data_IF_739045670777
#
_entry.id   IF_739045670777
#
_cell.length_a   1.000
_cell.length_b   1.000
_cell.length_c   1.000
_cell.angle_alpha   90.00
_cell.angle_beta   90.00
_cell.angle_gamma   90.00
#
_symmetry.space_group_name_H-M   'P 1'
#
loop_
_entity.id
_entity.type
_entity.pdbx_description
1 polymer ?
#
# COMPACT_ATOMS: atom_id res chain seq x y z
N UNK A 1 12.73 15.43 -10.53
CA UNK A 1 13.66 16.43 -9.55
C UNK A 1 15.14 16.03 -10.97
N UNK A 2 15.34 17.16 -11.20
CA UNK A 2 16.74 16.91 -12.27
C UNK A 2 17.94 17.04 -11.29
N UNK A 3 18.70 15.17 -10.86
CA UNK A 3 19.87 15.05 -10.89
C UNK A 3 20.80 15.68 -11.62
N UNK A 4 21.96 15.65 -10.85
CA UNK A 4 23.56 16.21 -11.07
C UNK A 4 23.62 15.21 -12.05
N UNK A 5 23.31 14.87 -13.30
CA UNK A 5 24.08 14.51 -14.63
C UNK A 5 24.45 15.20 -15.46
N UNK A 6 25.45 15.20 -15.55
CA UNK A 6 26.33 16.11 -16.88
C UNK A 6 26.54 15.59 -18.09
N UNK A 7 26.90 16.63 -19.44
CA UNK A 7 27.47 15.89 -20.40
C UNK A 7 28.82 15.16 -20.40
N UNK A 8 28.97 14.30 -20.82
CA UNK A 8 30.31 13.45 -20.36
C UNK A 8 30.78 14.25 -20.90
N UNK A 9 32.20 14.27 -19.73
CA UNK A 9 33.49 14.30 -19.67
C UNK A 9 34.40 13.67 -20.04
N UNK A 10 35.85 13.97 -20.99
CA UNK A 10 37.30 12.95 -21.23
C UNK A 10 37.21 11.73 -20.46
N UNK A 11 37.83 10.63 -20.52
CA UNK A 11 37.83 8.93 -19.95
C UNK A 11 38.73 9.65 -18.93
N UNK A 12 38.82 9.68 -17.56
CA UNK A 12 39.91 9.65 -16.65
C UNK A 12 40.28 8.10 -15.91
N UNK A 13 41.48 8.06 -15.67
CA UNK A 13 41.96 7.13 -14.96
C UNK A 13 41.71 6.99 -13.01
N UNK A 14 41.30 8.16 -12.90
CA UNK A 14 40.42 7.89 -11.77
C UNK A 14 39.61 6.87 -11.49
N UNK A 15 40.14 6.30 -10.44
CA UNK A 15 39.38 4.94 -10.07
C UNK A 15 38.16 5.13 -8.74
N UNK A 16 38.40 6.19 -8.21
CA UNK A 16 36.95 6.91 -7.06
C UNK A 16 35.66 6.10 -7.26
N UNK A 17 35.51 5.37 -6.33
CA UNK A 17 34.04 4.99 -5.78
C UNK A 17 33.06 5.92 -5.02
N UNK A 18 32.05 6.02 -5.18
CA UNK A 18 31.01 6.76 -4.72
C UNK A 18 30.67 6.44 -3.15
N UNK A 19 30.74 7.08 -2.33
CA UNK A 19 31.03 6.44 -0.80
C UNK A 19 29.78 6.14 0.13
N UNK A 20 28.33 6.20 -0.93
CA UNK A 20 27.18 5.91 -0.42
C UNK A 20 26.93 4.44 -0.91
N UNK A 21 26.47 3.80 0.53
CA UNK A 21 26.06 2.64 0.36
C UNK A 21 25.28 2.04 -0.82
N UNK A 22 25.64 1.42 -1.86
CA UNK A 22 24.36 1.17 -2.46
C UNK A 22 24.49 1.80 -3.83
N UNK A 23 25.26 2.32 -4.00
CA UNK A 23 26.06 2.98 -5.26
C UNK A 23 27.00 3.16 -5.96
N UNK A 24 26.95 1.99 -6.89
CA UNK A 24 28.17 1.31 -7.64
C UNK A 24 28.69 2.26 -8.90
N UNK A 25 28.08 3.59 -8.34
CA UNK A 25 28.99 4.40 -9.46
C UNK A 25 30.85 4.46 -9.33
N UNK A 26 31.06 5.16 -10.15
CA UNK A 26 32.53 5.12 -10.86
C UNK A 26 33.18 5.98 -11.51
N UNK A 27 34.05 6.87 -11.39
CA UNK A 27 34.65 8.13 -11.80
C UNK A 27 35.13 7.65 -13.59
N UNK A 28 35.90 6.59 -13.55
CA UNK A 28 36.41 6.27 -14.69
C UNK A 28 35.86 5.52 -15.64
N UNK A 29 34.56 4.63 -15.44
CA UNK A 29 33.04 4.33 -15.54
C UNK A 29 31.91 5.22 -16.52
N UNK A 30 31.56 6.44 -15.40
CA UNK A 30 30.83 6.91 -15.53
C UNK A 30 31.37 8.50 -15.51
N UNK A 31 31.10 8.97 -17.16
CA UNK A 31 32.34 10.38 -17.50
C UNK A 31 31.20 11.06 -17.21
N UNK A 32 29.26 10.66 -17.41
CA UNK A 32 28.47 12.05 -16.81
C UNK A 32 27.86 12.37 -15.47
N UNK A 33 29.23 11.74 -14.66
CA UNK A 33 29.16 12.20 -13.14
C UNK A 33 30.37 12.56 -12.62
N UNK A 34 30.19 14.07 -11.89
CA UNK A 34 31.28 14.60 -10.96
C UNK A 34 31.21 13.82 -9.75
N UNK A 35 32.58 14.12 -9.32
CA UNK A 35 32.79 13.54 -7.75
C UNK A 35 33.32 14.42 -6.68
N UNK A 36 32.54 14.43 -5.62
CA UNK A 36 32.89 15.31 -4.87
C UNK A 36 33.42 15.01 -3.73
N UNK A 37 34.57 15.40 -3.21
CA UNK A 37 35.33 15.36 -2.05
C UNK A 37 34.44 15.55 -0.60
N UNK A 38 34.22 14.87 0.19
CA UNK A 38 33.51 15.49 1.47
C UNK A 38 34.25 17.13 1.81
N UNK A 39 33.25 17.53 2.32
CA UNK A 39 33.94 18.98 2.91
C UNK A 39 34.68 19.14 4.05
N UNK A 40 35.48 20.01 4.57
CA UNK A 40 36.39 19.91 5.59
C UNK A 40 34.96 20.52 6.76
N UNK A 41 35.70 19.41 8.06
CA UNK A 41 35.25 19.36 9.62
C UNK A 41 35.18 20.98 9.75
N UNK A 42 34.08 21.11 10.54
CA UNK A 42 33.58 22.88 10.90
C UNK A 42 34.56 24.12 10.33
N UNK A 43 33.97 23.92 8.90
CA UNK A 43 34.59 25.16 7.38
C UNK A 43 33.15 25.58 7.16
N UNK A 44 31.90 24.78 7.11
CA UNK A 44 30.81 25.61 6.39
C UNK A 44 30.00 25.28 7.56
N UNK A 45 28.81 25.99 7.02
CA UNK A 45 27.51 25.86 8.35
C UNK A 45 26.54 26.10 6.84
N UNK A 46 25.59 25.11 7.25
CA UNK A 46 24.09 25.08 7.00
C UNK A 46 22.59 24.88 7.65
N UNK A 47 22.02 26.13 7.15
CA UNK A 47 20.82 26.39 7.96
C UNK A 47 19.90 24.63 7.91
N UNK A 48 19.73 24.18 9.28
CA UNK A 48 18.53 23.11 9.16
C UNK A 48 17.50 23.55 10.02
N UNK A 49 16.26 22.97 9.51
CA UNK A 49 15.26 23.37 10.35
C UNK A 49 15.00 21.69 11.41
N UNK A 50 14.74 22.19 12.50
CA UNK A 50 14.73 21.02 13.27
C UNK A 50 13.07 20.36 13.37
N UNK A 51 12.76 19.52 14.20
CA UNK A 51 11.25 18.79 14.27
C UNK A 51 10.42 19.74 14.78
N UNK A 52 11.17 20.91 15.59
CA UNK A 52 10.55 22.17 16.06
C UNK A 52 10.26 23.63 15.38
N UNK A 53 10.77 22.84 13.83
CA UNK A 53 10.60 24.33 13.05
C UNK A 53 11.72 25.29 13.78
N UNK A 54 12.67 25.22 14.53
CA UNK A 54 13.68 26.34 15.07
C UNK A 54 14.97 25.49 13.51
N UNK A 55 15.14 26.93 13.38
CA UNK A 55 16.67 26.85 12.50
C UNK A 55 17.49 26.66 13.07
N UNK A 56 18.61 25.86 13.42
CA UNK A 56 19.96 25.89 13.98
C UNK A 56 21.21 25.46 12.65
N UNK A 57 22.54 25.81 13.12
CA UNK A 57 23.42 25.88 12.14
C UNK A 57 24.22 24.78 12.19
N UNK A 58 24.31 23.76 11.28
CA UNK A 58 24.96 22.63 11.31
C UNK A 58 25.87 22.61 10.42
N UNK A 59 26.97 22.00 11.16
CA UNK A 59 28.26 21.93 10.12
C UNK A 59 28.06 20.98 8.63
N UNK A 60 28.44 21.55 7.60
CA UNK A 60 28.22 20.95 6.46
C UNK A 60 28.97 19.26 6.19
N UNK A 61 29.82 19.29 7.03
CA UNK A 61 30.83 18.06 6.75
C UNK A 61 29.45 17.16 7.68
N UNK A 62 28.96 17.77 8.94
CA UNK A 62 28.37 16.71 9.86
C UNK A 62 26.80 16.62 9.06
N UNK A 63 26.06 17.22 8.12
CA UNK A 63 25.10 17.49 7.45
C UNK A 63 25.21 16.08 6.47
N UNK A 64 26.10 15.93 5.63
CA UNK A 64 26.41 15.05 4.25
C UNK A 64 27.21 13.65 5.38
N UNK A 65 27.44 13.48 6.23
CA UNK A 65 27.72 12.30 7.26
C UNK A 65 26.25 11.52 7.98
N UNK A 66 25.38 12.46 8.22
CA UNK A 66 24.44 12.34 8.88
C UNK A 66 23.57 11.63 7.83
N UNK A 67 23.25 12.43 6.47
CA UNK A 67 22.09 12.17 5.38
C UNK A 67 22.51 10.63 5.01
N UNK A 68 24.14 10.74 4.77
CA UNK A 68 24.65 9.78 3.87
C UNK A 68 24.84 8.63 4.70
N UNK A 69 24.91 8.51 6.34
CA UNK A 69 24.53 7.91 7.35
C UNK A 69 26.02 7.13 6.75
N UNK A 70 26.81 7.51 6.66
CA UNK A 70 28.46 7.11 6.68
C UNK A 70 29.47 7.07 8.06
N UNK A 71 29.49 6.42 8.49
CA UNK A 71 30.19 6.17 9.77
C UNK A 71 31.61 6.91 9.75
N UNK A 72 32.90 6.31 8.75
CA UNK A 72 33.71 6.15 8.60
C UNK A 72 34.25 6.82 7.49
N UNK A 73 34.89 8.90 7.79
CA UNK A 73 34.99 9.17 6.02
C UNK A 73 36.03 9.39 6.21
N UNK A 74 37.10 9.27 4.93
CA UNK A 74 38.44 9.30 4.84
C UNK A 74 38.65 10.19 3.95
N UNK A 75 39.86 11.83 4.03
CA UNK A 75 39.81 12.08 2.98
C UNK A 75 40.27 11.98 0.95
N UNK A 76 39.84 10.69 0.64
CA UNK A 76 39.65 10.01 -0.43
C UNK A 76 38.04 9.57 -0.84
N UNK A 77 37.56 9.49 0.25
CA UNK A 77 36.57 8.93 -0.26
C UNK A 77 35.25 10.32 -0.65
N UNK A 78 34.52 10.66 -1.88
CA UNK A 78 33.95 10.69 -2.56
C UNK A 78 32.41 10.84 -2.92
N UNK A 79 31.82 11.86 -3.38
CA UNK A 79 30.31 11.48 -2.97
C UNK A 79 29.95 12.10 -4.83
N UNK A 80 29.20 10.70 -5.46
CA UNK A 80 28.94 11.44 -7.04
C UNK A 80 27.75 12.11 -7.11
N UNK A 81 27.48 13.12 -8.63
CA UNK A 81 26.56 14.64 -8.51
C UNK A 81 25.37 13.74 -8.13
N UNK A 82 25.25 12.53 -8.73
CA UNK A 82 23.71 11.56 -8.28
C UNK A 82 23.38 11.89 -7.72
N UNK A 83 23.87 12.58 -5.89
CA UNK A 83 22.86 12.89 -4.90
C UNK A 83 23.14 14.12 -5.00
N UNK A 84 23.21 14.76 -5.64
CA UNK A 84 22.50 16.43 -5.47
C UNK A 84 21.84 16.39 -6.60
N UNK A 85 20.89 17.76 -6.24
CA UNK A 85 20.04 18.03 -7.80
C UNK A 85 21.24 19.17 -8.55
N UNK A 86 20.28 19.21 -9.58
CA UNK A 86 21.50 19.70 -10.62
C UNK A 86 21.33 21.52 -10.44
N UNK A 87 20.19 21.54 -9.73
CA UNK A 87 20.11 23.31 -8.91
C UNK A 87 21.06 23.78 -7.73
N UNK A 88 21.96 22.45 -7.37
CA UNK A 88 23.15 22.75 -6.57
C UNK A 88 24.15 23.33 -6.48
N UNK A 89 24.28 22.95 -8.12
CA UNK A 89 26.07 23.42 -9.07
C UNK A 89 25.45 24.82 -9.54
N UNK A 90 27.05 25.35 -9.47
CA UNK A 90 27.44 26.20 -10.16
C UNK A 90 27.43 26.48 -12.04
N UNK A 91 26.00 27.36 -12.49
CA UNK A 91 26.18 27.09 -13.82
C UNK A 91 26.24 25.27 -14.33
N UNK A 92 24.65 25.12 -14.24
CA UNK A 92 24.27 23.41 -14.39
C UNK A 92 24.71 23.10 -15.84
N UNK A 93 24.24 23.83 -16.69
CA UNK A 93 23.85 23.86 -18.58
C UNK A 93 25.05 24.72 -18.89
N UNK A 94 26.17 24.74 -18.38
CA UNK A 94 27.48 25.40 -19.01
C UNK A 94 28.09 23.74 -19.60
N UNK A 95 29.07 24.02 -20.83
CA UNK A 95 30.09 22.75 -20.45
C UNK A 95 31.63 23.30 -19.56
N UNK A 96 31.30 22.96 -18.72
CA UNK A 96 32.74 23.17 -18.23
C UNK A 96 33.38 21.68 -17.57
N UNK A 97 34.51 21.25 -17.58
CA UNK A 97 35.25 20.06 -17.35
C UNK A 97 35.47 20.05 -15.95
N UNK A 98 35.06 21.12 -15.14
CA UNK A 98 34.64 20.89 -13.35
C UNK A 98 33.59 21.52 -13.09
N UNK A 99 32.85 20.82 -12.67
CA UNK A 99 31.24 21.17 -12.06
C UNK A 99 31.34 21.23 -10.33
N UNK A 100 31.12 22.22 -9.91
CA UNK A 100 31.21 22.90 -8.74
C UNK A 100 29.77 22.97 -7.97
N UNK A 101 30.08 21.96 -6.81
CA UNK A 101 28.72 22.21 -6.08
C UNK A 101 28.73 23.50 -5.22
N UNK A 102 27.71 24.28 -4.91
CA UNK A 102 27.39 25.69 -3.66
C UNK A 102 27.78 25.44 -2.65
N UNK A 103 27.91 26.61 -1.70
CA UNK A 103 28.46 26.35 -0.62
C UNK A 103 27.53 25.54 0.29
N UNK A 104 26.48 25.76 0.38
CA UNK A 104 25.73 25.47 1.02
C UNK A 104 24.74 23.76 0.58
N UNK A 105 25.28 23.29 -0.31
CA UNK A 105 24.86 22.27 -1.27
C UNK A 105 25.20 20.88 -0.49
N UNK A 106 23.81 20.55 0.07
CA UNK A 106 23.61 18.55 0.88
C UNK A 106 22.63 17.71 -0.42
N UNK A 107 23.79 16.85 -0.19
CA UNK A 107 22.98 15.36 -0.77
C UNK A 107 21.56 15.24 -0.36
N UNK A 108 20.47 15.46 -1.10
CA UNK A 108 18.84 15.22 -1.27
C UNK A 108 18.46 13.97 -1.90
N UNK A 109 19.30 13.37 -2.77
CA UNK A 109 19.23 12.58 -4.34
C UNK A 109 19.31 11.06 -3.50
N UNK A 110 18.91 10.08 -3.84
CA UNK A 110 19.02 8.59 -4.01
C UNK A 110 19.72 8.71 -2.79
N UNK A 111 19.19 9.21 -1.36
CA UNK A 111 19.64 8.76 0.11
C UNK A 111 19.73 6.94 0.45
N UNK A 112 20.66 6.51 1.15
CA UNK A 112 20.37 5.61 1.75
C UNK A 112 19.33 4.87 2.83
N UNK A 113 18.73 4.21 2.36
CA UNK A 113 17.05 3.14 2.83
C UNK A 113 16.11 4.24 2.64
N UNK A 114 15.99 5.27 1.40
CA UNK A 114 15.14 5.57 0.57
C UNK A 114 14.12 4.34 -0.29
N UNK A 115 14.90 3.12 -0.19
CA UNK A 115 14.42 1.68 -1.05
C UNK A 115 13.49 1.29 0.17
N UNK A 116 13.82 1.36 1.40
CA UNK A 116 12.99 0.42 2.76
C UNK A 116 11.77 1.38 2.56
N UNK A 117 11.93 2.70 2.81
CA UNK A 117 10.49 3.11 2.64
C UNK A 117 9.49 3.15 1.96
N UNK A 118 10.03 3.10 0.08
CA UNK A 118 9.26 2.71 -1.22
C UNK A 118 8.88 1.13 -0.94
N UNK A 119 9.66 0.55 -0.55
CA UNK A 119 9.13 -1.21 -0.33
C UNK A 119 8.28 -1.49 0.47
N UNK A 120 8.11 -0.68 1.81
CA UNK A 120 6.69 -0.29 2.97
C UNK A 120 5.73 0.04 2.52
N UNK A 121 6.28 1.22 1.18
CA UNK A 121 4.49 2.17 0.70
C UNK A 121 3.88 0.76 -0.16
N UNK A 122 4.80 0.00 -0.69
CA UNK A 122 4.08 -1.33 -1.83
C UNK A 122 3.60 -2.02 -0.85
N UNK A 123 4.36 -2.28 0.20
CA UNK A 123 3.54 -3.51 1.03
C UNK A 123 2.72 -2.91 1.77
N UNK A 124 2.44 -1.64 2.12
CA UNK A 124 1.04 -0.69 2.90
C UNK A 124 -0.36 -0.81 1.86
N UNK A 125 0.39 0.12 0.82
CA UNK A 125 -0.64 -0.04 -0.43
C UNK A 125 -1.30 -1.41 -1.17
N UNK A 126 -0.39 -2.55 -1.37
CA UNK A 126 -1.06 -4.03 -1.39
C UNK A 126 -1.93 -4.78 0.04
N UNK A 127 -1.54 -3.86 1.42
CA UNK A 127 -2.20 -4.51 2.65
C UNK A 127 -3.42 -3.43 2.27
N UNK A 128 -3.61 -1.93 1.94
CA UNK A 128 -4.84 -1.73 1.91
C UNK A 128 -5.80 -2.21 0.64
N UNK A 129 -5.55 -2.49 -0.22
CA UNK A 129 -5.91 -3.36 -1.68
C UNK A 129 -6.72 -4.24 -0.91
N UNK A 130 -5.77 -5.26 -0.25
CA UNK A 130 -6.91 -6.71 0.44
C UNK A 130 -7.72 -5.87 1.12
N UNK A 131 -7.58 -4.72 2.11
CA UNK A 131 -8.69 -4.49 2.81
C UNK A 131 -9.89 -4.12 2.33
N UNK A 132 -9.59 -3.60 1.38
CA UNK A 132 -10.85 -2.52 0.29
C UNK A 132 -11.45 -3.72 -0.41
N UNK A 133 -10.59 -5.07 -0.86
CA UNK A 133 -11.36 -6.31 -1.39
C UNK A 133 -11.91 -6.88 -0.31
N UNK A 134 -11.78 -7.03 0.55
CA UNK A 134 -12.69 -7.44 1.33
C UNK A 134 -13.76 -7.19 1.70
N UNK A 135 -13.84 -5.94 2.12
CA UNK A 135 -14.73 -4.78 2.40
C UNK A 135 -16.00 -5.04 1.29
N UNK A 136 -15.66 -4.80 0.13
CA UNK A 136 -16.31 -4.90 -0.94
C UNK A 136 -16.97 -6.77 -1.06
N UNK A 137 -16.29 -7.23 -1.10
CA UNK A 137 -16.82 -8.71 -1.05
C UNK A 137 -17.89 -9.32 -0.05
N UNK A 138 -17.62 -8.84 1.24
CA UNK A 138 -18.71 -8.63 2.73
C UNK A 138 -19.72 -7.87 1.75
N UNK A 139 -19.80 -6.58 1.43
CA UNK A 139 -20.75 -5.59 0.67
C UNK A 139 -21.49 -6.89 0.05
N UNK A 140 -20.79 -6.87 -1.17
CA UNK A 140 -21.56 -7.75 -2.30
C UNK A 140 -22.54 -9.23 -1.52
N UNK A 141 -21.58 -9.67 -0.78
CA UNK A 141 -22.48 -11.04 -0.09
C UNK A 141 -23.34 -10.69 0.59
N UNK A 142 -23.32 -9.47 1.78
CA UNK A 142 -24.65 -8.91 2.27
C UNK A 142 -26.06 -8.65 1.36
N UNK A 143 -24.99 -8.08 0.20
CA UNK A 143 -26.79 -7.43 -0.85
C UNK A 143 -27.22 -9.04 -1.19
N UNK A 144 -26.90 -10.44 -1.55
CA UNK A 144 -26.75 -11.50 -2.36
C UNK A 144 -28.11 -12.07 -1.10
N UNK A 145 -27.63 -12.18 -0.06
CA UNK A 145 -28.36 -12.60 1.11
C UNK A 145 -29.36 -11.74 1.62
N UNK A 146 -29.80 -10.40 1.45
CA UNK A 146 -31.07 -9.91 1.42
C UNK A 146 -31.60 -9.84 0.29
N UNK A 147 -31.26 -9.76 -1.11
CA UNK A 147 -31.91 -10.55 -2.50
C UNK A 147 -32.81 -12.41 -2.00
N UNK A 148 -31.75 -12.94 -1.59
CA UNK A 148 -32.29 -14.24 -1.86
C UNK A 148 -33.39 -14.19 -0.69
N UNK A 149 -33.06 -13.53 0.64
CA UNK A 149 -34.05 -13.77 1.81
C UNK A 149 -35.72 -12.88 1.05
N UNK A 150 -35.41 -12.13 0.73
CA UNK A 150 -36.19 -11.50 -0.11
C UNK A 150 -37.44 -11.91 -1.30
N UNK A 151 -36.57 -12.97 -1.80
CA UNK A 151 -36.99 -14.11 -2.98
C UNK A 151 -38.07 -14.82 -2.02
N UNK A 152 -37.58 -15.32 -0.82
CA UNK A 152 -38.13 -16.62 -0.18
C UNK A 152 -39.12 -15.95 0.33
N UNK A 153 -39.17 -14.88 1.17
CA UNK A 153 -40.16 -14.17 1.53
C UNK A 153 -41.65 -14.18 0.61
N UNK A 154 -41.49 -13.76 -0.47
CA UNK A 154 -42.48 -13.70 -1.77
C UNK A 154 -42.74 -14.93 -2.11
N UNK A 155 -41.92 -16.09 -2.11
CA UNK A 155 -42.40 -17.45 -2.15
C UNK A 155 -43.29 -17.85 -1.47
N UNK A 156 -42.71 -17.54 0.33
CA UNK A 156 -43.50 -18.23 1.55
C UNK A 156 -45.02 -17.32 1.88
N UNK A 157 -45.46 -15.53 1.07
CA UNK A 157 -46.70 -15.04 0.84
C UNK A 157 -47.47 -16.10 -0.58
N UNK A 158 -46.75 -16.18 -1.66
CA UNK A 158 -47.62 -16.96 -2.34
C UNK A 158 -48.34 -18.54 -1.66
N UNK A 159 -47.55 -19.26 -1.33
CA UNK A 159 -48.02 -20.07 -0.52
C UNK A 159 -48.73 -19.83 0.47
N UNK A 160 -48.52 -18.94 1.18
CA UNK A 160 -49.69 -18.80 1.88
C UNK A 160 -51.07 -18.57 1.61
N UNK A 161 -51.18 -17.39 0.34
CA UNK A 161 -52.33 -17.56 -1.02
C UNK A 161 -52.76 -18.87 -1.11
N UNK A 162 -52.17 -19.53 -1.63
CA UNK A 162 -52.81 -21.17 -2.57
C UNK A 162 -53.20 -21.69 -1.12
N UNK A 163 -52.06 -21.90 0.53
CA UNK A 163 -52.30 -22.69 1.42
C UNK A 163 -53.91 -21.91 1.94
N UNK A 164 -54.05 -21.16 1.87
CA UNK A 164 -55.51 -20.46 2.51
C UNK A 164 -56.14 -21.10 1.50
N UNK A 165 -56.65 -21.18 -0.02
CA UNK A 165 -57.06 -21.58 -1.04
C UNK A 165 -57.17 -23.19 -0.65
N UNK A 166 -56.82 -24.03 -0.16
CA UNK A 166 -56.79 -25.10 -0.41
C UNK A 166 -57.00 -25.88 1.04
N UNK A 167 -57.04 -24.95 2.34
CA UNK A 167 -57.63 -25.31 3.47
C UNK A 167 -58.85 -24.73 3.43
N UNK A 168 -59.21 -23.68 2.65
CA UNK A 168 -60.93 -23.76 2.68
C UNK A 168 -61.26 -24.64 2.11
N UNK A 169 -60.76 -25.31 0.80
CA UNK A 169 -61.74 -26.27 0.58
C UNK A 169 -61.57 -27.83 0.95
N UNK A 170 -61.00 -28.23 2.23
CA UNK A 170 -60.87 -29.01 3.27
C UNK A 170 -61.82 -28.84 4.13
N UNK A 171 -61.64 -27.55 4.75
CA UNK A 171 -62.51 -27.21 6.15
C UNK A 171 -64.64 -27.16 5.37
N UNK A 172 -64.98 -27.03 4.25
CA UNK A 172 -66.02 -26.49 3.76
C UNK A 172 -66.79 -27.64 3.49
N UNK A 173 -66.54 -28.91 3.14
CA UNK A 173 -66.77 -30.01 2.99
C UNK A 173 -66.97 -31.38 3.68
N UNK A 174 -66.59 -30.87 5.17
CA UNK A 174 -66.25 -31.93 6.23
C UNK A 174 -67.43 -31.52 7.28
N UNK A 175 -68.46 -30.32 7.07
CA UNK A 175 -69.51 -30.24 7.93
C UNK A 175 -71.15 -30.64 7.59
N UNK A 176 -71.21 -31.80 6.80
CA UNK A 176 -72.46 -31.81 5.80
C UNK A 176 -72.96 -33.34 5.99
N UNK A 177 -71.91 -34.02 6.85
CA UNK A 177 -72.48 -35.69 6.96
C UNK A 177 -71.91 -36.11 8.71
N UNK A 178 -72.74 -35.49 9.44
CA UNK A 178 -72.30 -35.89 10.89
C UNK A 178 -73.59 -35.52 11.75
N UNK A 179 -74.85 -36.02 11.23
CA UNK A 179 -76.11 -36.13 11.97
C UNK A 179 -76.93 -37.46 11.49
N UNK A 180 -76.56 -38.67 12.71
CA UNK A 180 -77.14 -39.48 11.61
C UNK A 180 -77.07 -40.89 12.01
N UNK A 181 -75.83 -41.22 12.77
CA UNK A 181 -75.59 -42.86 13.21
C UNK A 181 -75.22 -42.77 14.57
N UNK A 182 -76.10 -42.33 15.32
CA UNK A 182 -76.22 -43.37 16.70
C UNK A 182 -77.92 -42.94 17.16
N UNK A 183 -78.19 -44.28 16.43
CA UNK A 183 -79.35 -45.47 17.35
C UNK A 183 -79.13 -46.60 16.50
N UNK A 184 -79.52 -47.71 17.44
CA UNK A 184 -80.27 -48.83 17.50
C UNK A 184 -79.03 -50.13 16.80
N UNK A 185 -78.32 -50.51 18.27
CA UNK A 185 -78.31 -52.05 18.53
C UNK A 185 -77.49 -52.73 17.88
N UNK A 186 -76.68 -53.37 18.51
CA UNK A 186 -76.30 -54.62 19.49
C UNK A 186 -77.24 -55.58 18.74
N UNK A 187 -76.51 -56.46 18.45
CA UNK A 187 -76.42 -58.39 18.77
C UNK A 187 -75.45 -59.35 18.13
N UNK A 188 -74.97 -60.24 18.89
CA UNK A 188 -74.74 -61.57 18.88
C UNK A 188 -73.42 -62.22 18.23
N UNK A 189 -72.42 -62.25 18.38
CA UNK A 189 -71.27 -63.49 18.12
C UNK A 189 -70.82 -64.13 19.48
N UNK A 190 -72.00 -64.69 20.67
CA UNK A 190 -71.22 -65.98 21.41
C UNK A 190 -70.87 -67.19 20.44
N UNK A 191 -69.97 -68.31 20.66
CA UNK A 191 -70.27 -69.84 21.16
C UNK A 191 -70.06 -70.43 19.73
N UNK A 192 -69.04 -70.90 19.46
CA UNK A 192 -69.12 -72.54 19.14
C UNK A 192 -67.91 -72.92 19.46
N UNK A 193 -67.40 -73.42 20.61
CA UNK A 193 -67.56 -74.62 21.28
C UNK A 193 -68.20 -75.71 20.02
N UNK A 194 -67.24 -76.36 19.43
CA UNK A 194 -67.03 -77.98 19.56
C UNK A 194 -66.07 -78.37 18.55
#
# INVERSE_FOLDING_TARGET
MEVGEFAPRPKSCNRDYCAVKGCESNAAKNSSLSFHRFPRPNGRFVSSQNIFNNSEKIDLFQAWKIILKITNITERKTVCSRHFLKSDYFFPDAHSCRRRLKKDAVPSCYLPGDNRKKVNEIRNKARWQRRMQRSNMNKNVTTSIKKSAKASASIAAVLKFLGANVLWNFFFHSTSLLLDFVYVNNIVCRLCER
#
